data_IF_060006961347
#
_entry.id   IF_060006961347
#
_cell.length_a   1.000
_cell.length_b   1.000
_cell.length_c   1.000
_cell.angle_alpha   90.00
_cell.angle_beta   90.00
_cell.angle_gamma   90.00
#
_symmetry.space_group_name_H-M   'P 1'
#
loop_
_entity.id
_entity.type
_entity.pdbx_description
1 polymer ?
#
# COMPACT_ATOMS: atom_id res chain seq x y z
N UNK A 1 -0.31 0.55 4.95
CA UNK A 1 1.11 0.26 5.64
C UNK A 1 2.28 -0.33 5.05
N UNK A 2 2.15 -1.82 4.20
CA UNK A 2 2.78 -2.21 3.46
C UNK A 2 3.95 -1.58 2.38
N UNK A 3 2.67 -0.44 1.56
CA UNK A 3 3.57 0.35 0.59
C UNK A 3 4.39 1.42 1.13
N UNK A 4 3.62 2.19 2.48
CA UNK A 4 4.52 2.91 3.40
C UNK A 4 5.71 2.61 3.51
N UNK A 5 5.87 1.33 4.40
CA UNK A 5 6.93 0.79 4.63
C UNK A 5 7.77 0.68 3.69
N UNK A 6 7.79 -0.12 2.66
CA UNK A 6 8.74 -0.16 1.22
C UNK A 6 8.93 1.02 0.82
N UNK A 7 8.11 2.02 0.63
CA UNK A 7 9.14 3.30 -0.17
C UNK A 7 9.74 3.88 0.40
N UNK A 8 9.31 4.65 2.08
CA UNK A 8 10.29 4.98 3.26
C UNK A 8 11.82 3.71 3.39
N UNK A 9 11.63 2.75 3.13
CA UNK A 9 13.54 2.18 3.25
C UNK A 9 13.48 2.08 1.75
N UNK A 10 13.31 2.26 0.54
CA UNK A 10 13.49 2.57 -0.80
C UNK A 10 14.37 3.92 -0.54
N UNK A 11 13.53 4.78 -0.20
CA UNK A 11 13.90 6.60 -0.03
C UNK A 11 15.20 6.77 0.91
N UNK A 12 14.86 5.66 2.00
CA UNK A 12 16.03 6.11 2.15
C UNK A 12 17.51 5.70 2.33
N UNK A 13 17.28 4.42 1.60
CA UNK A 13 18.72 3.60 0.64
C UNK A 13 18.93 4.60 -0.58
N UNK A 14 18.10 5.41 -1.37
CA UNK A 14 18.36 6.60 -2.04
C UNK A 14 18.91 7.35 -1.63
N UNK A 15 18.44 7.98 -0.36
CA UNK A 15 19.04 9.64 -0.23
C UNK A 15 20.22 8.97 0.90
N UNK A 16 20.82 8.05 1.29
CA UNK A 16 22.46 6.96 1.61
C UNK A 16 22.75 7.15 0.20
N UNK A 17 22.81 7.22 -1.09
CA UNK A 17 23.06 6.69 -2.27
C UNK A 17 23.92 5.56 -2.46
N UNK A 18 22.68 4.70 -1.88
CA UNK A 18 22.76 3.29 -2.12
C UNK A 18 21.72 2.76 -3.52
N UNK A 19 22.09 1.78 -3.83
CA UNK A 19 21.40 0.74 -4.89
C UNK A 19 20.03 0.31 -3.75
N UNK A 20 18.69 0.05 -4.23
CA UNK A 20 17.83 -1.25 -3.85
C UNK A 20 16.95 -1.61 -4.91
N UNK A 21 17.53 -3.35 -4.83
CA UNK A 21 16.74 -4.13 -5.53
C UNK A 21 15.39 -4.60 -5.07
N UNK A 22 14.30 -4.35 -5.74
CA UNK A 22 13.23 -5.11 -5.24
C UNK A 22 12.65 -5.87 -6.08
N UNK A 23 12.37 -7.17 -5.89
CA UNK A 23 11.92 -7.98 -6.42
C UNK A 23 10.03 -8.21 -6.00
N UNK A 24 9.47 -8.52 -7.01
CA UNK A 24 8.01 -8.90 -6.92
C UNK A 24 7.39 -9.95 -7.49
N UNK A 25 7.55 -10.91 -6.57
CA UNK A 25 7.20 -13.12 -6.70
C UNK A 25 5.61 -12.71 -7.08
N UNK A 26 5.06 -14.11 -7.70
CA UNK A 26 4.03 -14.04 -8.28
C UNK A 26 4.41 -15.43 -7.91
N UNK A 27 2.67 -16.04 -7.23
CA UNK A 27 2.41 -17.63 -6.51
C UNK A 27 1.83 -17.93 -8.04
N UNK A 28 2.00 -19.61 -8.32
CA UNK A 28 1.00 -20.01 -9.02
C UNK A 28 -0.26 -20.51 -8.26
N UNK A 29 -1.00 -20.43 -8.54
CA UNK A 29 -2.82 -20.76 -7.77
C UNK A 29 -2.13 -21.22 -5.89
N UNK A 30 -1.71 -20.31 -5.24
CA UNK A 30 -1.01 -19.85 -4.41
C UNK A 30 -2.33 -21.02 -3.18
N UNK A 31 -3.38 -20.65 -3.16
CA UNK A 31 -4.65 -20.73 -2.20
C UNK A 31 -4.81 -22.50 -2.95
N UNK A 32 -4.84 -22.56 -4.06
CA UNK A 32 -5.32 -24.22 -4.47
C UNK A 32 -4.34 -25.11 -4.43
N UNK A 33 -2.55 -24.52 -3.95
CA UNK A 33 -1.82 -25.96 -3.83
C UNK A 33 -1.25 -25.86 -2.42
N UNK A 34 -2.23 -25.17 -1.12
CA UNK A 34 -1.63 -25.62 0.42
C UNK A 34 -1.41 -26.86 0.65
N UNK A 35 -0.53 -27.90 0.63
CA UNK A 35 -0.26 -29.13 1.34
C UNK A 35 -1.36 -28.90 2.95
N UNK A 36 -2.44 -30.01 2.90
CA UNK A 36 -2.80 -30.22 4.17
C UNK A 36 -1.77 -30.29 5.36
N UNK A 37 -1.03 -31.73 4.44
CA UNK A 37 -0.32 -32.45 5.73
C UNK A 37 0.91 -31.20 6.30
N UNK A 38 1.42 -30.31 5.67
CA UNK A 38 2.72 -29.28 6.10
C UNK A 38 1.75 -28.13 6.56
N UNK A 39 0.72 -27.94 5.92
CA UNK A 39 -0.31 -26.45 7.01
C UNK A 39 -0.61 -27.57 8.53
N UNK A 40 -0.70 -28.67 8.73
CA UNK A 40 -1.15 -28.89 10.01
C UNK A 40 -0.28 -29.52 10.93
N UNK A 41 1.04 -29.42 10.23
CA UNK A 41 2.27 -29.80 10.90
C UNK A 41 2.83 -28.39 11.30
N UNK A 42 2.69 -27.24 10.28
CA UNK A 42 3.12 -25.27 11.13
C UNK A 42 1.64 -25.09 11.42
N UNK A 43 0.81 -25.28 11.66
CA UNK A 43 -0.47 -25.02 12.61
C UNK A 43 0.31 -25.70 14.40
N UNK A 44 0.43 -26.80 14.27
CA UNK A 44 0.99 -27.32 15.66
C UNK A 44 2.20 -26.83 16.21
N UNK A 45 3.55 -26.48 15.54
CA UNK A 45 4.68 -25.71 15.78
C UNK A 45 4.20 -24.32 16.08
N UNK A 46 3.10 -23.66 15.62
CA UNK A 46 2.61 -22.29 16.16
C UNK A 46 1.25 -22.82 17.36
N UNK A 47 1.53 -23.81 17.65
CA UNK A 47 0.62 -24.13 19.20
C UNK A 47 -0.63 -24.12 19.14
N UNK A 48 -1.48 -24.94 17.86
CA UNK A 48 -2.91 -24.55 17.57
C UNK A 48 -2.68 -26.25 17.60
N UNK A 49 -3.34 -26.36 19.27
CA UNK A 49 -3.22 -27.88 19.67
C UNK A 49 -4.69 -28.23 20.05
N UNK A 50 -4.93 -29.93 20.47
CA UNK A 50 -6.26 -30.49 20.75
C UNK A 50 -7.78 -29.73 20.05
N UNK A 51 -8.63 -29.76 20.82
CA UNK A 51 -9.77 -29.55 19.90
C UNK A 51 -9.56 -28.77 18.71
N UNK A 52 -8.77 -27.12 18.69
CA UNK A 52 -8.46 -26.33 17.73
C UNK A 52 -7.83 -27.33 16.32
N UNK A 53 -7.28 -27.64 16.45
CA UNK A 53 -6.70 -28.23 15.60
C UNK A 53 -7.15 -29.83 15.01
N UNK A 54 -8.19 -30.33 15.90
CA UNK A 54 -9.00 -31.63 15.03
C UNK A 54 -9.98 -30.70 14.28
N UNK A 55 -10.60 -29.25 14.85
CA UNK A 55 -11.93 -28.63 14.26
C UNK A 55 -10.84 -28.49 12.81
N UNK A 56 -10.02 -27.82 12.73
CA UNK A 56 -9.33 -27.14 11.73
C UNK A 56 -8.88 -28.11 10.61
N UNK A 57 -8.22 -29.91 11.45
CA UNK A 57 -8.25 -30.40 10.43
C UNK A 57 -9.68 -31.20 10.15
N UNK A 58 -10.81 -31.14 10.61
CA UNK A 58 -11.87 -31.63 9.83
C UNK A 58 -12.47 -30.68 9.26
N UNK A 59 -12.33 -29.18 9.01
CA UNK A 59 -12.36 -28.38 8.08
C UNK A 59 -11.77 -28.70 6.71
N UNK A 60 -10.85 -29.30 6.67
CA UNK A 60 -9.89 -29.92 5.16
C UNK A 60 -10.33 -30.86 4.76
N UNK A 61 -10.98 -32.39 5.69
CA UNK A 61 -10.73 -33.66 5.44
C UNK A 61 -12.33 -33.76 4.73
N UNK A 62 -11.89 -34.47 4.12
CA UNK A 62 -13.50 -35.23 3.30
C UNK A 62 -14.27 -34.14 2.71
N UNK A 63 -13.55 -33.49 1.89
CA UNK A 63 -14.13 -32.39 0.82
C UNK A 63 -13.98 -32.88 -0.30
N UNK A 64 -15.42 -32.68 -1.26
CA UNK A 64 -15.67 -32.89 -2.39
C UNK A 64 -15.54 -31.52 -3.29
N UNK A 65 -15.27 -32.15 -4.51
CA UNK A 65 -15.96 -30.42 -5.59
C UNK A 65 -16.06 -31.17 -7.07
N UNK A 66 -17.34 -30.70 -7.73
CA UNK A 66 -17.72 -31.13 -8.95
C UNK A 66 -17.68 -29.45 -9.50
N UNK A 67 -17.58 -29.32 -10.55
CA UNK A 67 -18.01 -27.92 -11.73
C UNK A 67 -19.53 -28.38 -12.08
N UNK A 68 -20.41 -27.10 -12.02
CA UNK A 68 -21.55 -27.43 -12.73
C UNK A 68 -21.89 -26.37 -13.88
N UNK A 69 -21.97 -26.76 -15.05
CA UNK A 69 -22.08 -25.70 -16.44
C UNK A 69 -23.58 -25.92 -16.68
N UNK A 70 -24.28 -25.05 -16.33
CA UNK A 70 -25.67 -25.21 -16.66
C UNK A 70 -26.57 -26.28 -16.04
N UNK A 71 -27.03 -27.09 -16.35
CA UNK A 71 -27.70 -28.48 -16.30
C UNK A 71 -27.04 -29.75 -15.86
N UNK A 72 -25.66 -29.41 -16.62
CA UNK A 72 -24.74 -30.52 -16.68
C UNK A 72 -23.64 -30.67 -15.94
N UNK A 73 -23.35 -31.83 -14.89
CA UNK A 73 -22.39 -31.34 -13.85
C UNK A 73 -21.29 -32.36 -13.84
N UNK A 74 -20.10 -32.42 -13.59
CA UNK A 74 -18.68 -33.17 -13.28
C UNK A 74 -19.05 -34.43 -12.44
N UNK A 75 -18.22 -35.46 -12.53
CA UNK A 75 -18.07 -35.90 -11.18
C UNK A 75 -17.48 -35.40 -10.17
N UNK A 76 -17.61 -35.76 -9.00
CA UNK A 76 -17.31 -35.42 -7.53
C UNK A 76 -15.91 -35.85 -7.37
N UNK A 77 -15.28 -35.14 -7.41
CA UNK A 77 -13.64 -35.10 -6.87
C UNK A 77 -13.12 -35.10 -5.29
N UNK A 78 -12.41 -36.07 -4.95
CA UNK A 78 -11.79 -35.41 -3.55
C UNK A 78 -11.18 -34.23 -3.46
N UNK A 79 -10.95 -33.19 -2.50
CA UNK A 79 -10.09 -31.69 -2.63
C UNK A 79 -8.81 -32.88 -1.68
N UNK A 80 -7.54 -32.72 -1.88
CA UNK A 80 -6.87 -33.47 -1.65
C UNK A 80 -5.53 -32.29 -0.84
N UNK A 81 -5.45 -30.66 -1.65
CA UNK A 81 -4.91 -29.99 -1.63
C UNK A 81 -5.56 -28.53 -1.41
N UNK A 82 -4.74 -27.10 -1.07
CA UNK A 82 -5.59 -26.10 -1.43
C UNK A 82 -6.93 -25.93 -0.14
N UNK A 83 -7.41 -24.50 -0.04
CA UNK A 83 -8.35 -24.02 0.99
C UNK A 83 -9.61 -23.51 0.64
N UNK A 84 -10.16 -23.71 1.09
CA UNK A 84 -11.65 -23.44 0.19
C UNK A 84 -11.69 -21.74 -0.18
N UNK A 85 -11.63 -21.51 -1.41
CA UNK A 85 -12.00 -19.78 -1.90
C UNK A 85 -13.32 -18.87 -1.53
N UNK A 86 -13.19 -18.15 -0.49
CA UNK A 86 -14.39 -17.47 -0.66
C UNK A 86 -14.67 -17.47 0.91
N UNK A 87 -13.75 -18.49 2.00
CA UNK A 87 -14.25 -18.67 3.24
C UNK A 87 -13.31 -18.14 4.26
N UNK A 88 -13.91 -17.57 5.47
CA UNK A 88 -13.27 -16.96 6.24
C UNK A 88 -12.10 -17.07 6.65
N UNK A 89 -12.11 -19.09 6.52
CA UNK A 89 -10.63 -19.26 6.92
C UNK A 89 -8.95 -19.34 6.43
N UNK A 90 -9.55 -19.58 4.97
CA UNK A 90 -8.88 -19.55 3.76
C UNK A 90 -7.66 -18.86 4.18
N UNK A 91 -7.74 -17.64 4.15
CA UNK A 91 -6.81 -16.44 4.07
C UNK A 91 -5.94 -16.67 5.29
N UNK A 92 -6.65 -16.97 6.71
CA UNK A 92 -5.72 -17.14 7.58
C UNK A 92 -4.85 -18.48 7.22
N UNK A 93 -5.50 -19.40 6.99
CA UNK A 93 -4.62 -20.75 6.92
C UNK A 93 -3.79 -20.66 5.85
N UNK A 94 -3.56 -19.70 4.81
CA UNK A 94 -2.51 -19.09 3.87
C UNK A 94 -1.51 -18.57 4.70
N UNK A 95 -1.58 -17.07 5.82
CA UNK A 95 -0.75 -16.64 5.65
C UNK A 95 -0.34 -17.11 7.33
N UNK A 96 -0.94 -18.01 7.80
CA UNK A 96 0.08 -19.02 8.94
C UNK A 96 0.93 -20.06 7.76
N UNK A 97 0.13 -20.70 6.51
CA UNK A 97 0.86 -21.60 5.66
C UNK A 97 2.14 -21.03 5.40
N UNK A 98 2.15 -19.53 5.26
CA UNK A 98 3.78 -18.50 4.48
C UNK A 98 4.45 -17.97 5.54
N UNK A 99 3.98 -17.54 7.04
CA UNK A 99 4.82 -16.94 7.67
C UNK A 99 5.84 -17.57 7.88
N UNK A 100 6.43 -19.00 7.82
CA UNK A 100 7.86 -18.67 8.53
C UNK A 100 9.02 -18.55 6.90
N UNK A 101 8.30 -18.22 5.65
CA UNK A 101 9.40 -17.33 4.98
C UNK A 101 10.39 -16.19 5.39
N UNK A 102 9.30 -15.67 6.02
CA UNK A 102 10.70 -14.06 6.95
C UNK A 102 11.46 -14.75 7.45
N UNK A 103 11.73 -15.95 8.07
CA UNK A 103 13.25 -16.74 8.57
C UNK A 103 13.91 -17.05 7.53
N UNK A 104 13.60 -17.19 6.55
CA UNK A 104 14.64 -18.15 5.36
C UNK A 104 15.55 -16.95 4.95
N UNK A 105 15.67 -15.79 5.43
CA UNK A 105 16.35 -14.53 5.07
C UNK A 105 16.65 -13.65 5.92
N UNK A 106 17.94 -13.30 5.90
CA UNK A 106 18.20 -12.31 6.99
C UNK A 106 18.74 -10.88 6.68
N UNK A 107 18.71 -11.27 5.19
CA UNK A 107 19.31 -10.15 4.36
C UNK A 107 18.40 -9.51 3.32
N UNK A 108 17.17 -10.28 3.09
CA UNK A 108 16.23 -9.77 2.46
C UNK A 108 15.03 -8.76 3.31
N UNK A 109 15.03 -8.14 2.98
CA UNK A 109 13.20 -7.50 3.74
C UNK A 109 12.18 -7.94 3.14
N UNK A 110 11.09 -8.76 3.65
CA UNK A 110 10.05 -8.87 2.87
C UNK A 110 8.78 -8.39 3.18
N UNK A 111 7.98 -8.32 2.18
CA UNK A 111 6.35 -7.64 2.82
C UNK A 111 5.88 -8.23 1.73
N UNK A 112 4.95 -9.20 2.88
CA UNK A 112 3.80 -9.96 2.53
C UNK A 112 2.51 -9.80 2.45
N UNK A 113 1.58 -10.04 1.59
CA UNK A 113 0.42 -9.48 1.57
C UNK A 113 -0.54 -10.49 0.82
N UNK A 114 -0.99 -11.25 1.70
CA UNK A 114 -1.75 -12.44 0.88
C UNK A 114 -0.55 -13.52 0.46
N UNK A 115 -0.68 -13.75 -0.98
CA UNK A 115 0.28 -14.22 -2.10
C UNK A 115 0.75 -13.49 -2.40
N UNK A 116 0.64 -12.14 -2.63
CA UNK A 116 1.83 -10.90 -2.98
C UNK A 116 2.99 -10.85 -2.19
N UNK A 117 4.20 -11.32 -2.42
CA UNK A 117 5.40 -11.43 -1.69
C UNK A 117 6.20 -10.78 -2.64
N UNK A 118 6.95 -9.73 -1.82
CA UNK A 118 7.82 -8.39 -2.45
C UNK A 118 9.02 -8.83 -1.25
N UNK A 119 10.46 -8.98 -2.06
CA UNK A 119 11.36 -8.76 -1.92
C UNK A 119 12.57 -7.70 -2.11
N UNK A 120 12.71 -7.00 -0.91
CA UNK A 120 13.88 -5.82 -1.18
C UNK A 120 15.35 -5.47 -0.82
N UNK A 121 16.13 -5.39 -0.89
CA UNK A 121 17.72 -5.20 -0.63
C UNK A 121 18.22 -4.36 -1.40
N UNK A 122 19.28 -3.00 -0.76
CA UNK A 122 19.95 -2.30 -0.79
C UNK A 122 21.18 -2.53 -0.44
N UNK A 123 22.24 -1.88 -1.25
CA UNK A 123 23.81 -1.57 -1.20
C UNK A 123 24.32 -0.66 -1.97
N UNK A 124 25.52 -0.50 -1.54
CA UNK A 124 26.22 0.39 -2.39
C UNK A 124 27.05 -0.26 -3.29
N UNK A 125 26.99 -1.33 -4.02
CA UNK A 125 27.95 -1.67 -5.23
C UNK A 125 26.78 -2.25 -5.80
N UNK A 126 26.62 -2.20 -7.13
CA UNK A 126 25.12 -2.80 -7.49
C UNK A 126 25.36 -4.80 -8.00
N UNK A 127 26.40 -4.83 -8.52
CA UNK A 127 26.96 -6.20 -8.68
C UNK A 127 26.95 -7.30 -7.65
N UNK A 128 27.90 -6.38 -6.46
CA UNK A 128 27.28 -7.77 -5.05
C UNK A 128 26.03 -7.70 -5.02
N UNK A 129 25.37 -6.59 -4.93
CA UNK A 129 23.95 -6.50 -4.51
C UNK A 129 22.95 -7.41 -5.79
N UNK A 130 23.53 -7.83 -6.79
CA UNK A 130 23.13 -8.73 -7.29
C UNK A 130 23.14 -9.66 -7.21
N UNK A 131 24.58 -10.45 -6.88
CA UNK A 131 24.59 -11.60 -6.69
C UNK A 131 24.23 -12.24 -5.54
N UNK A 132 24.05 -11.24 -4.28
CA UNK A 132 23.88 -11.40 -3.32
C UNK A 132 22.05 -11.74 -3.00
N UNK A 133 21.46 -11.44 -4.09
CA UNK A 133 19.98 -11.64 -4.11
C UNK A 133 19.76 -12.56 -4.91
N UNK A 134 20.64 -13.14 -6.17
CA UNK A 134 20.54 -14.16 -6.61
C UNK A 134 20.30 -15.51 -6.05
N UNK A 135 21.64 -15.49 -5.08
CA UNK A 135 21.46 -16.63 -3.95
C UNK A 135 20.96 -16.22 -3.11
N UNK A 136 20.16 -15.34 -2.54
CA UNK A 136 18.89 -15.78 -1.51
C UNK A 136 17.97 -15.58 -2.21
N UNK A 137 17.58 -15.62 -3.54
CA UNK A 137 16.75 -16.17 -4.32
C UNK A 137 16.19 -17.69 -4.35
N UNK A 138 17.43 -18.08 -4.61
CA UNK A 138 18.04 -19.69 -4.83
C UNK A 138 17.46 -20.12 -3.31
N UNK A 139 17.58 -19.44 -2.35
CA UNK A 139 17.46 -20.37 -1.26
C UNK A 139 15.81 -20.09 -0.93
N UNK A 140 15.63 -19.06 -1.63
CA UNK A 140 13.87 -18.76 -1.48
C UNK A 140 13.12 -19.22 -2.11
N UNK A 141 13.77 -19.80 -3.73
CA UNK A 141 13.31 -21.18 -4.19
C UNK A 141 13.42 -22.43 -3.83
N UNK A 142 14.27 -23.05 -3.36
CA UNK A 142 14.31 -24.01 -2.28
C UNK A 142 13.06 -24.05 -1.22
N UNK A 143 12.81 -23.38 -0.73
CA UNK A 143 12.06 -23.02 0.68
C UNK A 143 10.51 -22.96 -0.21
N UNK A 144 10.05 -22.47 -1.21
CA UNK A 144 8.93 -22.65 -2.24
C UNK A 144 8.80 -23.97 -2.36
N UNK A 145 10.05 -24.58 -3.08
CA UNK A 145 9.36 -26.42 -3.60
C UNK A 145 9.63 -27.06 -2.47
N UNK A 146 10.18 -26.95 -1.30
CA UNK A 146 9.75 -28.05 0.04
C UNK A 146 8.67 -27.61 0.71
N UNK A 147 8.10 -26.48 0.74
CA UNK A 147 6.16 -25.97 0.89
C UNK A 147 5.43 -26.29 -0.31
N UNK A 148 5.96 -27.08 -0.93
CA UNK A 148 4.91 -27.34 -2.66
C UNK A 148 4.18 -25.92 -2.82
N UNK A 149 4.98 -24.88 -2.99
CA UNK A 149 4.69 -23.67 -3.61
C UNK A 149 5.16 -23.54 -4.89
N UNK A 150 4.52 -23.31 -6.10
CA UNK A 150 5.46 -22.87 -7.11
C UNK A 150 5.41 -21.49 -7.45
N UNK A 151 6.27 -20.87 -7.68
CA UNK A 151 7.01 -19.59 -8.41
C UNK A 151 6.30 -19.28 -9.93
N UNK A 152 5.95 -17.95 -10.43
CA UNK A 152 5.37 -17.80 -11.91
C UNK A 152 6.66 -17.35 -12.20
N UNK A 153 7.49 -17.76 -13.00
CA UNK A 153 8.54 -16.23 -13.16
C UNK A 153 8.61 -15.97 -14.31
N UNK A 154 7.19 -15.83 -15.08
CA UNK A 154 6.73 -15.26 -16.03
C UNK A 154 6.22 -13.83 -15.67
N UNK A 155 5.49 -14.00 -14.80
CA UNK A 155 5.17 -12.76 -14.09
C UNK A 155 5.82 -12.21 -12.99
N UNK A 156 7.07 -12.84 -12.35
CA UNK A 156 8.10 -12.38 -11.53
C UNK A 156 8.77 -11.01 -12.29
N UNK A 157 9.41 -10.31 -11.14
CA UNK A 157 9.79 -8.86 -11.87
C UNK A 157 10.32 -8.53 -10.93
N UNK A 158 11.42 -7.56 -11.26
CA UNK A 158 12.16 -6.96 -10.48
C UNK A 158 12.60 -5.55 -10.83
N UNK A 159 13.11 -4.28 -10.01
CA UNK A 159 12.77 -3.11 -10.55
C UNK A 159 14.14 -2.72 -9.88
N UNK A 160 15.34 -1.83 -10.18
CA UNK A 160 16.05 -1.12 -9.83
C UNK A 160 15.87 0.02 -9.27
N UNK A 161 15.97 0.67 -8.05
CA UNK A 161 15.79 1.64 -7.37
C UNK A 161 16.72 2.62 -7.53
N UNK A 162 16.90 3.78 -8.16
CA UNK A 162 17.80 4.66 -7.89
C UNK A 162 17.84 5.97 -9.20
N UNK A 163 18.31 6.81 -8.69
CA UNK A 163 18.70 8.03 -9.92
C UNK A 163 19.99 7.92 -10.38
N UNK A 164 20.53 6.50 -10.47
CA UNK A 164 21.96 6.61 -11.65
C UNK A 164 21.59 6.52 -12.80
N UNK A 165 22.41 6.63 -13.65
CA UNK A 165 22.17 7.12 -15.37
C UNK A 165 22.93 5.70 -15.54
N UNK A 166 22.64 5.10 -16.59
CA UNK A 166 22.87 3.59 -17.20
C UNK A 166 22.93 2.45 -16.54
N UNK A 167 22.00 1.60 -15.98
CA UNK A 167 21.93 0.28 -15.64
C UNK A 167 21.60 -0.43 -16.83
N UNK A 168 22.58 -0.64 -17.49
CA UNK A 168 22.28 -1.26 -18.99
C UNK A 168 22.36 -2.81 -18.76
N UNK A 169 21.37 -3.63 -19.17
CA UNK A 169 21.43 -5.38 -19.27
C UNK A 169 22.00 -6.03 -17.82
N UNK A 170 21.21 -5.78 -17.00
CA UNK A 170 21.32 -6.42 -15.14
C UNK A 170 20.15 -7.26 -15.60
N UNK A 171 20.63 -8.70 -15.51
CA UNK A 171 20.12 -9.70 -14.93
C UNK A 171 19.87 -10.66 -13.90
N UNK A 172 18.64 -10.53 -13.69
CA UNK A 172 18.48 -11.50 -12.34
C UNK A 172 18.15 -13.28 -12.72
N UNK A 173 18.73 -14.36 -12.48
CA UNK A 173 18.11 -15.67 -12.79
C UNK A 173 17.89 -15.99 -11.37
N UNK A 174 16.75 -17.06 -11.81
CA UNK A 174 16.07 -18.18 -10.78
C UNK A 174 16.47 -19.34 -11.35
N UNK A 175 16.79 -20.26 -10.72
CA UNK A 175 16.91 -21.87 -11.39
C UNK A 175 17.53 -21.42 -13.34
N UNK A 176 18.12 -20.61 -13.33
CA UNK A 176 18.95 -20.37 -15.23
C UNK A 176 17.63 -19.71 -15.54
N UNK A 177 16.61 -19.81 -15.04
CA UNK A 177 15.68 -18.78 -15.63
C UNK A 177 15.77 -17.23 -15.25
N UNK A 178 15.94 -16.40 -16.93
CA UNK A 178 15.93 -14.87 -16.27
C UNK A 178 14.57 -14.67 -15.68
N UNK A 179 14.64 -13.66 -14.70
CA UNK A 179 13.09 -12.46 -14.28
C UNK A 179 13.43 -11.09 -15.30
N UNK A 180 12.25 -11.10 -15.46
CA UNK A 180 12.05 -9.51 -16.14
C UNK A 180 12.72 -8.07 -15.44
N UNK A 181 13.54 -7.60 -15.97
CA UNK A 181 13.55 -6.82 -15.39
C UNK A 181 12.77 -5.34 -15.84
N UNK A 182 12.40 -4.77 -15.01
CA UNK A 182 10.80 -3.43 -15.29
C UNK A 182 11.15 -2.02 -14.66
N UNK A 183 10.60 -1.10 -14.85
CA UNK A 183 10.51 0.77 -14.52
C UNK A 183 9.61 0.87 -13.78
N UNK A 184 8.72 0.38 -13.95
CA UNK A 184 7.43 0.30 -12.62
C UNK A 184 6.68 -0.74 -12.42
N UNK A 185 6.29 -0.81 -11.12
CA UNK A 185 5.29 -2.31 -11.27
C UNK A 185 4.21 -1.99 -9.91
N UNK A 186 2.98 -2.70 -10.31
CA UNK A 186 1.85 -2.42 -9.50
C UNK A 186 2.08 -3.31 -7.97
N UNK A 187 2.22 -2.76 -7.27
CA UNK A 187 2.15 -3.01 -5.94
C UNK A 187 0.90 -2.92 -4.88
N UNK A 188 -0.26 -3.45 -4.01
CA UNK A 188 -0.93 -3.53 -3.35
C UNK A 188 -1.94 -2.04 -3.89
N UNK A 189 -2.14 -1.91 -5.16
CA UNK A 189 -3.26 -1.04 -6.39
C UNK A 189 -2.06 0.23 -6.59
N UNK A 190 -1.36 0.11 -6.05
CA UNK A 190 -0.24 1.71 -6.56
C UNK A 190 1.23 1.10 -7.29
N UNK A 191 1.14 1.85 -8.14
CA UNK A 191 2.60 1.90 -9.46
C UNK A 191 3.50 2.46 -8.81
N UNK A 192 4.46 1.86 -8.77
CA UNK A 192 6.07 2.58 -7.85
C UNK A 192 6.63 2.03 -9.27
N UNK A 193 7.31 3.45 -9.18
CA UNK A 193 8.34 3.56 -10.55
C UNK A 193 9.65 3.58 -10.32
N UNK A 194 10.78 2.87 -10.84
CA UNK A 194 12.00 3.34 -10.30
C UNK A 194 12.59 4.52 -9.57
N UNK A 195 12.07 5.90 -9.68
CA UNK A 195 12.43 6.81 -9.19
C UNK A 195 11.82 8.02 -8.00
N UNK A 196 10.80 6.60 -7.99
CA UNK A 196 9.70 6.97 -6.74
C UNK A 196 9.08 8.36 -7.30
N UNK A 197 8.95 8.28 -8.53
CA UNK A 197 8.09 10.50 -9.26
C UNK A 197 6.73 10.26 -9.16
N UNK A 198 6.11 9.26 -8.91
CA UNK A 198 4.41 8.73 -8.85
C UNK A 198 3.78 9.07 -10.03
N UNK A 199 4.67 9.53 -11.12
CA UNK A 199 3.91 10.69 -12.31
C UNK A 199 3.36 8.89 -13.46
N UNK A 200 3.65 7.38 -13.30
CA UNK A 200 2.82 6.57 -13.68
C UNK A 200 1.61 6.28 -12.57
N UNK A 201 1.44 6.19 -11.88
CA UNK A 201 0.33 5.88 -10.52
C UNK A 201 -0.44 7.37 -10.63
N UNK A 202 -0.28 8.64 -10.44
CA UNK A 202 -1.00 9.62 -10.82
C UNK A 202 -1.59 10.05 -11.51
N UNK A 203 -1.17 9.21 -13.13
CA UNK A 203 -1.39 9.64 -14.49
C UNK A 203 -2.76 8.23 -14.68
N UNK A 204 -2.41 6.58 -13.62
CA UNK A 204 -3.65 6.01 -13.15
C UNK A 204 -4.80 6.40 -13.06
N UNK A 205 -4.44 7.28 -11.67
CA UNK A 205 -5.44 7.99 -11.01
C UNK A 205 -6.33 8.83 -11.56
N UNK A 206 -5.78 9.93 -12.30
CA UNK A 206 -6.25 10.72 -13.12
C UNK A 206 -7.19 10.36 -14.49
N UNK A 207 -6.63 9.06 -15.15
CA UNK A 207 -7.71 8.42 -16.16
C UNK A 207 -9.45 7.43 -15.35
N UNK A 208 -8.55 7.12 -14.59
CA UNK A 208 -9.74 6.40 -13.47
C UNK A 208 -11.04 7.52 -12.90
N UNK A 209 -10.59 8.58 -12.57
CA UNK A 209 -11.57 9.84 -12.21
C UNK A 209 -11.93 10.54 -13.61
N UNK A 210 -10.88 10.77 -14.56
CA UNK A 210 -11.94 10.91 -15.49
C UNK A 210 -12.95 10.20 -15.89
N UNK A 211 -12.74 8.62 -16.12
CA UNK A 211 -13.85 8.05 -15.85
C UNK A 211 -14.97 8.29 -15.29
N UNK A 212 -14.89 8.44 -14.03
CA UNK A 212 -16.08 8.42 -13.15
C UNK A 212 -16.33 9.76 -12.99
N UNK A 213 -15.78 11.03 -13.45
CA UNK A 213 -16.47 12.41 -13.88
C UNK A 213 -17.49 12.36 -15.52
N UNK A 214 -17.19 11.61 -16.10
CA UNK A 214 -17.68 11.39 -17.06
C UNK A 214 -19.22 10.89 -16.95
N UNK A 215 -19.13 9.37 -15.67
CA UNK A 215 -20.51 9.22 -15.39
C UNK A 215 -21.62 10.68 -14.52
N UNK A 216 -20.67 11.46 -13.64
CA UNK A 216 -21.38 12.31 -13.60
C UNK A 216 -21.79 13.12 -14.31
N UNK A 217 -21.09 13.83 -15.46
CA UNK A 217 -21.49 14.53 -16.48
C UNK A 217 -23.01 13.49 -16.90
N UNK A 218 -22.95 12.70 -17.65
CA UNK A 218 -24.27 12.29 -17.97
C UNK A 218 -25.13 11.74 -16.95
N UNK A 219 -24.96 12.11 -15.39
CA UNK A 219 -25.95 11.61 -14.70
C UNK A 219 -26.86 13.21 -14.02
N UNK A 220 -25.95 14.35 -14.22
CA UNK A 220 -26.49 15.43 -13.97
C UNK A 220 -28.10 16.20 -13.90
N UNK A 221 -28.17 15.23 -15.36
CA UNK A 221 -29.41 15.82 -15.50
C UNK A 221 -30.79 15.34 -14.58
N UNK A 222 -30.66 13.76 -14.05
CA UNK A 222 -31.61 12.98 -13.58
C UNK A 222 -31.18 13.27 -12.17
N UNK A 223 -30.13 13.02 -11.53
CA UNK A 223 -29.82 12.85 -10.33
C UNK A 223 -29.78 14.38 -9.88
N UNK A 224 -30.35 14.89 -8.17
CA UNK A 224 -30.20 15.78 -7.39
C UNK A 224 -28.62 15.77 -6.77
N UNK A 225 -28.46 17.60 -6.48
CA UNK A 225 -27.07 17.57 -5.43
C UNK A 225 -26.69 16.58 -4.60
N UNK A 226 -27.40 16.12 -3.71
CA UNK A 226 -26.87 14.84 -2.78
C UNK A 226 -26.97 13.68 -3.45
N UNK A 227 -27.26 12.98 -4.54
CA UNK A 227 -27.04 12.05 -5.07
C UNK A 227 -25.56 11.84 -5.87
N UNK A 228 -25.67 13.15 -6.66
CA UNK A 228 -24.34 13.56 -7.67
C UNK A 228 -22.78 13.54 -6.09
N UNK A 229 -23.33 13.97 -5.24
CA UNK A 229 -22.27 13.87 -4.29
C UNK A 229 -22.23 12.79 -3.89
N UNK A 230 -23.24 11.90 -3.13
CA UNK A 230 -23.10 10.74 -3.37
C UNK A 230 -21.83 9.86 -4.01
N UNK A 231 -22.72 9.96 -5.38
CA UNK A 231 -21.11 9.32 -6.74
C UNK A 231 -20.37 9.73 -6.32
N UNK A 232 -19.89 10.82 -6.76
CA UNK A 232 -18.65 11.87 -6.24
C UNK A 232 -17.79 11.31 -4.84
N UNK A 233 -18.84 10.62 -3.75
CA UNK A 233 -17.70 10.31 -2.49
C UNK A 233 -17.73 8.52 -2.87
N UNK A 234 -18.31 7.92 -3.91
CA UNK A 234 -18.13 6.89 -4.05
C UNK A 234 -17.21 6.20 -5.23
N UNK A 235 -16.97 6.95 -6.27
CA UNK A 235 -16.22 6.53 -7.49
C UNK A 235 -15.20 7.58 -7.69
N UNK A 236 -15.09 8.62 -7.01
CA UNK A 236 -13.69 9.85 -7.39
C UNK A 236 -12.63 9.54 -6.15
N UNK A 237 -13.54 10.00 -5.02
CA UNK A 237 -12.92 9.88 -3.57
C UNK A 237 -11.94 8.96 -3.49
N UNK A 238 -12.30 7.74 -3.52
CA UNK A 238 -11.54 6.64 -2.85
C UNK A 238 -9.76 6.17 -3.88
N UNK A 239 -10.34 6.94 -5.27
CA UNK A 239 -9.07 6.81 -6.51
C UNK A 239 -7.72 7.95 -5.52
N UNK A 240 -8.61 9.00 -4.98
CA UNK A 240 -7.74 10.33 -4.49
C UNK A 240 -7.07 10.23 -3.14
N UNK A 241 -7.94 9.03 -1.99
CA UNK A 241 -7.22 8.98 -0.95
C UNK A 241 -6.58 7.55 -0.43
N UNK A 242 -6.56 6.91 -1.84
CA UNK A 242 -6.10 4.86 -1.54
C UNK A 242 -4.50 5.87 -1.19
N UNK A 243 -3.70 5.06 -0.57
CA UNK A 243 -2.51 5.31 -0.10
C UNK A 243 -1.53 6.72 -0.69
N UNK A 244 -2.72 7.70 -0.39
CA UNK A 244 -2.68 9.30 -0.64
C UNK A 244 -1.16 9.70 0.14
N UNK A 245 -1.04 9.52 1.67
CA UNK A 245 0.32 9.62 2.75
C UNK A 245 1.34 9.56 2.02
N UNK A 246 1.31 8.21 1.32
CA UNK A 246 2.38 8.29 0.03
C UNK A 246 3.13 8.46 -1.05
N UNK A 247 1.93 9.03 -2.02
CA UNK A 247 2.35 9.32 -3.22
C UNK A 247 1.91 10.93 -3.39
N UNK A 248 1.03 11.24 -2.44
CA UNK A 248 -0.05 12.68 -2.22
C UNK A 248 0.84 13.66 -2.08
N UNK A 249 2.12 13.39 -1.65
CA UNK A 249 3.21 14.98 -1.49
C UNK A 249 4.28 14.77 -3.25
N UNK A 250 3.92 13.99 -3.94
CA UNK A 250 4.81 14.01 -5.05
C UNK A 250 4.79 15.96 -5.54
N UNK A 251 5.36 15.69 -6.69
CA UNK A 251 5.36 17.06 -7.14
C UNK A 251 4.31 17.75 -7.71
N UNK A 252 3.87 19.21 -7.34
CA UNK A 252 3.11 19.92 -7.35
C UNK A 252 2.67 19.85 -8.85
N UNK A 253 3.36 20.00 -10.00
CA UNK A 253 2.81 19.81 -11.68
C UNK A 253 2.09 18.30 -11.69
N UNK A 254 3.16 17.64 -10.97
CA UNK A 254 2.53 16.28 -11.57
C UNK A 254 0.62 15.83 -10.77
N UNK A 255 0.65 16.21 -9.63
CA UNK A 255 -0.70 16.58 -8.52
C UNK A 255 -1.29 17.43 -9.14
N UNK A 256 -1.17 18.61 -9.54
CA UNK A 256 -2.21 19.39 -9.82
C UNK A 256 -3.58 19.20 -10.66
N UNK A 257 -2.91 18.10 -12.04
CA UNK A 257 -3.88 17.13 -12.87
C UNK A 257 -5.33 17.10 -11.70
N UNK A 258 -4.75 16.17 -10.99
CA UNK A 258 -5.75 15.63 -10.22
C UNK A 258 -6.72 16.79 -9.33
N UNK A 259 -5.97 17.65 -8.84
CA UNK A 259 -6.96 18.99 -8.55
C UNK A 259 -7.82 19.50 -9.31
N UNK A 260 -7.35 19.84 -10.35
CA UNK A 260 -8.53 20.55 -11.53
C UNK A 260 -9.13 19.37 -11.96
N UNK A 261 -9.48 17.93 -12.20
CA UNK A 261 -10.34 16.87 -12.19
C UNK A 261 -11.31 17.38 -11.04
N UNK A 262 -10.48 17.40 -9.60
CA UNK A 262 -11.93 17.18 -8.34
C UNK A 262 -12.37 18.62 -9.03
N UNK A 263 -11.97 20.14 -8.93
CA UNK A 263 -12.96 20.80 -9.30
C UNK A 263 -13.81 20.67 -10.48
N UNK A 264 -13.42 20.61 -11.54
CA UNK A 264 -14.56 19.82 -12.52
C UNK A 264 -15.74 18.88 -11.76
N UNK A 265 -15.46 17.34 -11.10
CA UNK A 265 -16.19 17.01 -10.36
C UNK A 265 -17.53 17.77 -9.68
N UNK A 266 -16.66 18.99 -8.28
CA UNK A 266 -17.58 19.78 -7.44
C UNK A 266 -18.33 20.86 -8.26
N UNK A 267 -17.86 21.25 -9.72
CA UNK A 267 -18.89 22.06 -10.49
C UNK A 267 -20.01 21.59 -11.32
N UNK A 268 -19.76 20.39 -11.82
CA UNK A 268 -20.51 19.59 -12.09
C UNK A 268 -21.84 19.10 -11.33
N UNK A 269 -21.34 18.60 -9.72
CA UNK A 269 -22.49 18.52 -8.60
C UNK A 269 -23.10 20.05 -8.20
N UNK A 270 -22.49 21.18 -8.25
CA UNK A 270 -22.95 22.74 -8.03
C UNK A 270 -23.90 23.10 -9.60
N UNK A 271 -23.78 22.09 -10.54
CA UNK A 271 -24.73 22.61 -11.72
C UNK A 271 -24.22 23.98 -12.25
N UNK A 272 -22.81 24.50 -11.56
CA UNK A 272 -22.25 26.16 -12.07
C UNK A 272 -21.43 25.51 -13.42
N UNK A 273 -20.83 26.76 -14.00
CA UNK A 273 -19.99 26.75 -14.76
C UNK A 273 -18.76 26.75 -14.78
N UNK A 274 -17.75 26.24 -15.64
CA UNK A 274 -16.77 26.25 -15.73
C UNK A 274 -15.55 27.00 -15.20
N UNK A 275 -15.75 28.42 -15.51
CA UNK A 275 -15.46 29.47 -14.74
C UNK A 275 -15.54 29.60 -13.13
N UNK A 276 -16.16 29.41 -12.44
CA UNK A 276 -16.91 29.19 -11.24
C UNK A 276 -15.95 29.27 -10.64
N UNK A 277 -15.78 30.37 -9.65
CA UNK A 277 -14.65 29.96 -8.13
C UNK A 277 -15.19 28.83 -7.17
N UNK A 278 -14.32 27.67 -7.08
CA UNK A 278 -14.43 26.79 -6.36
C UNK A 278 -14.37 26.64 -4.55
N UNK A 279 -13.77 27.79 -4.36
CA UNK A 279 -13.54 27.54 -2.55
C UNK A 279 -15.20 27.53 -1.72
N UNK A 280 -16.23 28.55 -2.20
CA UNK A 280 -17.47 28.65 -1.69
C UNK A 280 -17.81 26.89 -1.65
N UNK A 281 -17.71 26.65 -3.02
CA UNK A 281 -18.34 25.13 -3.35
C UNK A 281 -18.10 23.73 -2.55
N UNK A 282 -16.84 24.09 -2.55
CA UNK A 282 -16.13 23.29 -1.59
C UNK A 282 -16.31 23.54 0.05
N UNK A 283 -16.74 24.80 0.58
CA UNK A 283 -16.77 24.87 1.83
C UNK A 283 -18.90 24.51 1.64
N UNK A 284 -19.70 24.54 0.84
CA UNK A 284 -21.01 24.65 1.27
C UNK A 284 -21.18 22.63 0.93
N UNK A 285 -20.28 22.02 0.19
CA UNK A 285 -20.70 20.27 -0.05
C UNK A 285 -19.77 19.78 1.50
N UNK A 286 -18.64 20.62 2.35
CA UNK A 286 -18.25 20.08 3.11
C UNK A 286 -16.83 18.94 3.05
N UNK A 287 -16.74 19.80 1.61
CA UNK A 287 -15.30 18.64 1.15
C UNK A 287 -14.24 19.23 1.29
N UNK A 288 -12.95 18.80 1.35
CA UNK A 288 -11.59 18.88 1.20
C UNK A 288 -10.91 18.96 -0.13
N UNK A 289 -10.50 20.02 -0.01
CA UNK A 289 -9.45 20.03 -1.38
C UNK A 289 -8.55 19.03 -1.28
N UNK A 290 -8.07 18.60 -2.90
CA UNK A 290 -7.14 17.59 -2.38
C UNK A 290 -6.19 17.74 -2.27
N UNK A 291 -4.98 18.92 -1.72
CA UNK A 291 -3.95 19.30 -1.22
C UNK A 291 -3.89 19.14 0.42
N UNK A 292 -5.24 19.53 0.66
CA UNK A 292 -5.98 19.61 2.39
C UNK A 292 -6.05 18.10 2.76
N UNK A 293 -6.61 17.71 1.88
CA UNK A 293 -6.90 15.78 1.55
C UNK A 293 -5.90 15.57 1.86
N UNK A 294 -4.99 15.74 1.17
CA UNK A 294 -3.57 14.83 1.61
C UNK A 294 -3.13 15.15 2.80
N UNK A 295 -2.92 15.94 3.40
CA UNK A 295 -2.65 16.80 4.27
C UNK A 295 -3.76 16.67 5.73
N UNK A 296 -4.83 15.91 5.48
CA UNK A 296 -5.66 15.30 6.13
C UNK A 296 -5.34 13.80 6.33
N UNK A 297 -5.20 13.39 5.69
CA UNK A 297 -4.69 11.88 5.89
C UNK A 297 -3.31 11.43 6.08
N UNK A 298 -2.57 12.75 6.11
CA UNK A 298 -1.23 12.75 6.58
C UNK A 298 -0.70 12.77 7.85
N UNK A 299 -1.71 13.70 8.23
CA UNK A 299 -1.82 14.08 9.51
C UNK A 299 -2.35 13.00 10.55
N UNK A 300 -3.77 12.56 9.74
CA UNK A 300 -4.04 11.01 10.50
C UNK A 300 -3.14 10.05 11.19
N UNK A 301 -2.47 9.68 9.92
CA UNK A 301 -1.77 8.66 10.32
C UNK A 301 -0.26 9.01 11.38
N UNK A 302 -0.01 10.65 11.22
CA UNK A 302 0.68 10.77 12.23
C UNK A 302 0.50 11.02 14.13
N UNK A 303 -1.15 11.09 14.16
CA UNK A 303 -1.73 10.98 14.99
C UNK A 303 -1.69 9.42 15.86
N UNK A 304 -2.32 8.85 14.36
CA UNK A 304 -1.80 6.97 14.99
C UNK A 304 -0.87 6.69 15.43
N UNK A 305 0.45 7.05 15.18
CA UNK A 305 1.75 6.95 15.35
C UNK A 305 1.79 7.73 16.60
N UNK A 306 1.40 8.43 16.87
CA UNK A 306 1.54 9.54 18.26
C UNK A 306 0.82 8.50 19.48
N UNK A 307 -0.34 8.03 19.09
CA UNK A 307 -1.33 7.09 20.15
C UNK A 307 -0.70 6.03 20.23
N UNK A 308 -0.39 5.69 19.21
CA UNK A 308 0.67 4.34 18.99
C UNK A 308 -0.58 3.08 18.71
N UNK A 309 -1.14 3.40 17.79
CA UNK A 309 -2.21 2.68 17.18
C UNK A 309 -1.71 1.81 15.93
N UNK A 310 -0.34 2.39 15.30
CA UNK A 310 -0.18 1.38 14.13
C UNK A 310 0.79 0.30 14.65
N UNK A 311 1.16 -0.64 13.94
CA UNK A 311 2.04 -1.28 14.05
C UNK A 311 3.63 -0.64 14.67
N UNK A 312 4.27 -1.89 14.76
CA UNK A 312 5.76 -1.41 15.10
C UNK A 312 6.82 -1.25 13.86
N UNK A 313 6.71 -1.71 12.92
CA UNK A 313 7.47 -1.33 11.65
C UNK A 313 6.96 -0.27 11.12
N UNK A 314 5.34 0.63 11.38
CA UNK A 314 5.48 2.14 11.35
C UNK A 314 6.10 2.90 11.95
N UNK A 315 6.00 2.34 13.35
CA UNK A 315 6.23 3.69 14.88
C UNK A 315 7.82 3.40 14.52
N UNK A 316 8.61 2.77 14.07
CA UNK A 316 10.33 2.51 13.98
C UNK A 316 10.53 3.99 13.44
N UNK A 317 9.55 4.22 12.14
CA UNK A 317 9.99 5.44 11.51
C UNK A 317 10.02 6.72 12.08
N UNK A 318 9.77 7.05 13.28
CA UNK A 318 9.26 8.14 14.11
C UNK A 318 9.60 8.38 15.00
N UNK A 319 10.56 9.28 15.95
CA UNK A 319 10.81 9.44 16.99
C UNK A 319 10.06 10.90 17.48
N UNK A 320 9.51 10.30 18.95
CA UNK A 320 9.57 11.57 19.74
C UNK A 320 10.01 12.32 20.41
N UNK A 321 10.45 13.62 20.11
CA UNK A 321 11.65 14.17 20.73
C UNK A 321 10.93 14.52 22.16
N UNK A 322 11.84 13.85 23.16
CA UNK A 322 11.88 13.92 24.42
C UNK A 322 12.80 15.43 25.01
N UNK A 323 11.81 16.22 25.33
CA UNK A 323 12.19 17.44 25.98
C UNK A 323 12.41 16.84 27.81
N UNK A 324 13.79 17.82 28.12
CA UNK A 324 13.75 17.15 29.56
C UNK A 324 13.42 18.52 30.40
N UNK A 325 12.55 19.08 29.69
CA UNK A 325 12.28 20.83 30.19
C UNK A 325 10.68 20.74 29.80
N UNK A 326 9.59 20.61 30.87
CA UNK A 326 8.17 20.77 30.14
C UNK A 326 7.99 22.33 29.40
N UNK A 327 8.66 22.49 28.13
CA UNK A 327 8.54 24.29 28.15
C UNK A 327 8.44 23.66 26.34
N UNK A 328 7.88 24.68 25.34
CA UNK A 328 7.39 24.47 23.98
C UNK A 328 8.44 23.49 23.29
N UNK A 329 7.77 22.13 23.01
CA UNK A 329 8.01 21.26 21.86
C UNK A 329 7.08 19.78 22.76
N UNK A 330 6.93 19.18 23.75
CA UNK A 330 5.80 18.45 24.09
C UNK A 330 5.05 17.92 22.87
N UNK A 331 4.83 16.74 22.34
CA UNK A 331 3.82 16.57 21.59
C UNK A 331 4.45 16.60 19.84
N UNK A 332 6.10 16.66 19.81
CA UNK A 332 6.45 17.20 18.74
C UNK A 332 7.18 15.46 18.13
N UNK A 333 7.49 15.06 17.20
CA UNK A 333 8.66 13.94 16.53
C UNK A 333 9.64 15.19 16.46
N UNK A 334 10.94 14.14 16.38
CA UNK A 334 12.68 14.61 15.56
C UNK A 334 12.48 14.42 14.07
N UNK A 335 12.97 15.95 13.97
CA UNK A 335 13.35 16.04 12.61
C UNK A 335 14.53 15.74 11.96
N UNK A 336 14.38 14.57 10.84
CA UNK A 336 15.69 13.96 10.19
C UNK A 336 15.87 14.76 9.03
N UNK A 337 17.10 15.14 9.25
CA UNK A 337 18.16 15.65 7.87
C UNK A 337 18.40 14.66 6.11
N UNK A 338 17.74 15.24 5.50
CA UNK A 338 17.50 14.28 4.30
C UNK A 338 18.21 15.36 3.29
N UNK A 339 18.84 14.63 2.12
CA UNK A 339 19.86 15.26 0.69
C UNK A 339 18.71 14.93 -0.25
N UNK A 340 18.07 14.26 -0.26
CA UNK A 340 17.30 13.83 -1.47
C UNK A 340 15.47 14.42 -1.43
N UNK A 341 15.45 15.33 -2.65
CA UNK A 341 14.10 15.54 -2.63
C UNK A 341 13.18 14.82 -2.51
N UNK A 342 13.07 13.00 -3.26
CA UNK A 342 12.34 12.06 -3.54
C UNK A 342 12.12 11.84 -1.39
N UNK A 343 13.13 11.43 -0.66
CA UNK A 343 13.22 11.77 0.94
C UNK A 343 12.25 13.05 1.14
N UNK A 344 12.81 13.45 0.98
CA UNK A 344 11.80 14.80 1.75
C UNK A 344 10.65 15.09 1.42
N UNK A 345 10.07 14.32 0.53
CA UNK A 345 8.09 13.99 0.15
C UNK A 345 7.89 13.03 1.03
N UNK A 346 8.52 12.09 1.86
CA UNK A 346 8.34 11.07 1.76
C UNK A 346 7.38 11.24 3.70
N UNK A 347 6.80 10.54 4.31
CA UNK A 347 5.72 10.77 5.44
C UNK A 347 6.55 10.73 7.05
N UNK A 348 8.05 10.09 6.60
CA UNK A 348 8.32 10.33 7.92
C UNK A 348 9.35 11.99 7.69
N UNK A 349 9.48 12.59 6.73
CA UNK A 349 9.69 13.96 6.68
C UNK A 349 8.45 15.04 6.75
N UNK A 350 7.28 14.84 5.50
CA UNK A 350 6.34 15.59 5.39
C UNK A 350 5.20 15.49 6.77
N UNK A 351 5.16 14.54 6.89
CA UNK A 351 4.49 14.30 8.09
C UNK A 351 4.74 14.70 9.35
N UNK A 352 6.03 14.48 9.76
CA UNK A 352 6.86 15.13 10.76
C UNK A 352 6.36 16.72 10.82
N UNK A 353 6.88 17.00 9.60
CA UNK A 353 6.52 18.51 9.57
C UNK A 353 5.35 19.20 9.74
N UNK A 354 4.48 18.66 9.14
CA UNK A 354 2.67 18.80 8.92
C UNK A 354 2.30 18.39 10.59
N UNK A 355 2.67 17.42 11.28
CA UNK A 355 2.41 17.23 12.67
C UNK A 355 2.89 18.72 13.71
N UNK A 356 4.57 18.53 13.53
CA UNK A 356 4.69 19.38 14.34
C UNK A 356 4.43 20.85 14.54
N UNK A 357 3.62 21.41 12.91
CA UNK A 357 3.14 22.85 13.04
C UNK A 357 1.62 23.04 13.00
N UNK A 358 0.95 21.53 13.49
CA UNK A 358 -0.26 21.96 13.83
C UNK A 358 -0.40 22.20 15.11
N UNK A 359 -1.69 22.88 15.40
CA UNK A 359 -2.01 23.56 17.16
C UNK A 359 -1.90 22.31 17.91
N UNK A 360 -1.61 23.11 19.21
CA UNK A 360 -1.44 22.12 20.60
C UNK A 360 -3.27 21.60 20.57
N UNK A 361 -3.93 22.27 20.71
CA UNK A 361 -5.46 21.94 20.82
C UNK A 361 -5.63 20.02 20.06
N UNK A 362 -5.15 20.29 18.76
CA UNK A 362 -5.36 18.82 17.87
C UNK A 362 -4.46 17.86 18.30
N UNK A 363 -3.29 18.29 18.59
CA UNK A 363 -2.16 17.22 18.82
C UNK A 363 -2.98 16.09 20.40
N UNK A 364 -3.74 17.36 20.94
CA UNK A 364 -4.24 16.28 22.70
C UNK A 364 -5.86 16.12 22.52
N UNK A 365 -6.22 15.85 21.48
CA UNK A 365 -7.39 14.81 20.92
C UNK A 365 -7.51 13.89 21.38
N UNK A 366 -8.57 13.35 22.07
CA UNK A 366 -8.90 12.21 22.87
C UNK A 366 -9.04 11.04 21.99
N UNK A 367 -9.47 11.33 20.26
CA UNK A 367 -10.07 10.21 19.72
C UNK A 367 -9.70 10.44 18.63
N UNK A 368 -9.16 9.89 17.47
CA UNK A 368 -9.30 10.07 16.24
C UNK A 368 -9.76 10.67 15.56
N UNK A 369 -11.36 10.36 15.92
CA UNK A 369 -12.73 10.62 15.62
C UNK A 369 -13.11 12.11 15.79
N UNK A 370 -12.65 12.91 16.86
CA UNK A 370 -12.55 14.17 17.29
C UNK A 370 -11.54 14.64 16.37
N UNK A 371 -10.06 14.24 16.68
CA UNK A 371 -9.52 14.93 15.68
C UNK A 371 -9.94 15.05 14.25
N UNK A 372 -10.55 14.27 13.92
CA UNK A 372 -10.72 14.29 12.56
C UNK A 372 -11.60 15.24 11.97
N UNK A 373 -12.27 15.43 13.14
CA UNK A 373 -13.62 16.38 13.06
C UNK A 373 -13.38 17.83 13.54
N UNK A 374 -12.33 17.82 13.97
CA UNK A 374 -11.67 19.64 14.63
C UNK A 374 -10.70 19.89 13.17
N UNK A 375 -10.16 19.04 12.82
CA UNK A 375 -9.01 19.62 11.43
C UNK A 375 -9.95 19.65 10.62
N UNK A 376 -10.82 19.32 9.93
CA UNK A 376 -11.57 18.90 8.92
C UNK A 376 -12.92 20.06 8.96
N UNK A 377 -13.02 20.58 10.13
CA UNK A 377 -13.34 22.23 10.53
C UNK A 377 -13.33 22.85 10.09
N UNK A 378 -11.88 23.55 10.68
CA UNK A 378 -10.54 24.09 10.57
C UNK A 378 -10.51 24.54 8.52
N UNK A 379 -10.29 23.44 8.27
CA UNK A 379 -9.61 23.33 6.41
C UNK A 379 -11.48 24.64 5.94
N UNK A 380 -11.95 23.67 6.29
CA UNK A 380 -13.13 23.73 5.55
C UNK A 380 -13.48 25.51 5.47
N UNK A 381 -13.46 26.11 7.33
CA UNK A 381 -13.75 27.06 7.33
C UNK A 381 -12.44 28.00 6.42
N UNK A 382 -11.47 28.10 6.47
CA UNK A 382 -10.21 28.76 5.82
C UNK A 382 -10.65 28.91 4.46
N UNK A 383 -11.51 27.97 3.82
CA UNK A 383 -11.83 28.06 2.30
C UNK A 383 -13.26 29.64 2.03
N UNK A 384 -13.51 30.48 3.26
CA UNK A 384 -14.41 31.57 3.50
C UNK A 384 -14.18 32.97 3.36
N UNK A 385 -12.35 32.30 3.92
CA UNK A 385 -11.60 33.31 4.17
C UNK A 385 -10.21 33.99 3.11
#
# INVERSE_FOLDING_TARGET
MAVMEMVEEISTSMDNNEYTLGVFLDLKKAFDTIDHGLLMRKLERYGIRGKAYFWLKSYLDDRYQFVQINDVRSDLMKVTCGVPQGSVLGPIMFVLYINDICEVSKILKMVLFADDTNLYCSGKNLEQLLNTVEIELMILKKWFDDNRLSLNLSKTKFIIFGNRKSINKVKIRINNEEIDRVYENKFLGVIIDHKLSWKPHINHVKRKMSQSIAILHKTKHILNENSLYILYCALIVPYMIYCVEVWGHAYKTNINPIYMLQKRAIRIIKHVDYHEPTNQLFSNLNALKFFDLVNFYTVQTMYKVYSNLLPNCIQRLFEIRESQYGIRGMHMFKKIRVRTNTKNRCISVKGVNLWNNLHTELKLCNSLCKFKKMFKNKVVNDYLI
#
